data_IF_770839156580
#
_entry.id   IF_770839156580
#
_cell.length_a   1.000
_cell.length_b   1.000
_cell.length_c   1.000
_cell.angle_alpha   90.00
_cell.angle_beta   90.00
_cell.angle_gamma   90.00
#
_symmetry.space_group_name_H-M   'P 1'
#
loop_
_entity.id
_entity.type
_entity.pdbx_description
1 polymer ?
#
# COMPACT_ATOMS: atom_id res chain seq x y z
N UNK A 1 -6.41 -30.77 -18.63
CA UNK A 1 -6.87 -29.43 -18.80
C UNK A 1 -5.38 -29.88 -18.62
N UNK A 2 -4.73 -29.30 -19.27
CA UNK A 2 -4.29 -28.97 -19.50
C UNK A 2 -3.94 -28.13 -19.04
N UNK A 3 -4.44 -26.80 -19.26
CA UNK A 3 -3.86 -26.39 -18.69
C UNK A 3 -3.64 -25.46 -18.19
N UNK A 4 -3.66 -26.40 -17.12
CA UNK A 4 -3.16 -25.68 -16.07
C UNK A 4 -1.72 -25.68 -16.29
N UNK A 5 -1.19 -25.97 -16.94
CA UNK A 5 -0.03 -26.18 -17.05
C UNK A 5 0.82 -25.21 -17.54
N UNK A 6 0.27 -23.97 -18.33
CA UNK A 6 0.96 -22.75 -18.66
C UNK A 6 1.28 -22.25 -17.36
N UNK A 7 0.61 -22.64 -16.70
CA UNK A 7 0.31 -21.24 -15.23
C UNK A 7 1.85 -21.86 -14.68
N UNK A 8 2.50 -22.92 -15.14
CA UNK A 8 3.41 -22.79 -14.12
C UNK A 8 4.77 -22.28 -14.83
N UNK A 9 4.29 -22.20 -16.14
CA UNK A 9 5.50 -21.42 -16.73
C UNK A 9 6.04 -19.96 -16.55
N UNK A 10 4.88 -19.21 -15.33
CA UNK A 10 5.26 -18.16 -15.41
C UNK A 10 6.28 -17.89 -14.90
N UNK A 11 7.05 -18.74 -13.58
CA UNK A 11 7.56 -18.43 -13.34
C UNK A 11 9.09 -18.56 -14.29
N UNK A 12 10.13 -17.61 -14.47
CA UNK A 12 10.83 -17.73 -15.65
C UNK A 12 11.89 -17.36 -15.52
N UNK A 13 12.30 -17.77 -13.55
CA UNK A 13 13.27 -17.51 -13.38
C UNK A 13 14.17 -16.08 -12.61
N UNK A 14 12.68 -15.23 -12.61
CA UNK A 14 13.24 -13.60 -12.71
C UNK A 14 12.36 -13.55 -11.37
N UNK A 15 13.13 -12.66 -10.43
CA UNK A 15 12.09 -12.05 -9.26
C UNK A 15 10.61 -11.58 -9.74
N UNK A 16 10.22 -12.36 -8.56
CA UNK A 16 8.85 -12.13 -8.44
C UNK A 16 8.11 -10.75 -6.93
N UNK A 17 8.44 -9.81 -7.56
CA UNK A 17 8.96 -8.28 -6.21
C UNK A 17 7.01 -8.67 -5.17
N UNK A 18 7.04 -8.50 -4.22
CA UNK A 18 5.86 -8.33 -3.28
C UNK A 18 6.03 -7.83 -2.16
N UNK A 19 5.33 -6.86 -1.47
CA UNK A 19 5.14 -6.76 0.09
C UNK A 19 4.04 -6.82 0.64
N UNK A 20 4.09 -6.64 1.92
CA UNK A 20 2.98 -6.80 3.19
C UNK A 20 3.59 -5.89 4.52
N UNK A 21 2.99 -5.18 4.79
CA UNK A 21 3.41 -4.48 5.40
C UNK A 21 2.02 -3.66 6.23
N UNK A 22 2.09 -3.59 7.77
CA UNK A 22 1.00 -3.43 8.31
C UNK A 22 1.41 -2.08 9.84
N UNK A 23 0.55 -1.36 10.01
CA UNK A 23 1.00 -0.46 11.33
C UNK A 23 0.81 -0.95 12.75
N UNK A 24 1.68 -0.40 13.69
CA UNK A 24 1.79 -1.37 14.63
C UNK A 24 1.58 -0.29 15.71
N UNK A 25 2.33 1.01 15.80
CA UNK A 25 2.01 1.71 16.41
C UNK A 25 0.31 2.26 16.65
N UNK A 26 0.01 2.42 17.61
CA UNK A 26 -1.28 3.21 18.02
C UNK A 26 -1.53 3.87 18.92
N UNK A 27 -2.34 5.07 18.45
CA UNK A 27 -2.92 5.39 17.59
C UNK A 27 -1.80 6.09 16.73
N UNK A 28 -2.01 6.06 15.28
CA UNK A 28 -0.91 6.98 14.24
C UNK A 28 -1.87 7.94 13.91
N UNK A 29 -1.53 8.82 14.40
CA UNK A 29 -1.61 10.27 13.71
C UNK A 29 -0.93 10.82 12.73
N UNK A 30 -1.51 11.39 11.84
CA UNK A 30 -1.16 11.80 10.62
C UNK A 30 -1.55 13.19 10.84
N UNK A 31 -0.69 14.40 10.45
CA UNK A 31 -0.98 15.75 10.75
C UNK A 31 -0.51 17.08 9.56
N UNK A 32 0.18 16.36 8.68
CA UNK A 32 0.27 17.10 7.14
C UNK A 32 0.15 16.53 6.30
N UNK A 33 -0.91 17.22 5.01
CA UNK A 33 -0.87 16.66 3.67
C UNK A 33 0.27 16.92 3.47
N UNK A 34 0.16 15.76 2.73
CA UNK A 34 1.55 15.41 2.20
C UNK A 34 2.35 14.01 2.87
N UNK A 35 1.90 13.75 4.08
CA UNK A 35 2.47 12.85 5.02
C UNK A 35 2.45 11.97 3.99
N UNK A 36 3.39 10.41 4.68
CA UNK A 36 3.24 9.34 4.17
C UNK A 36 3.08 8.70 5.00
N UNK A 37 2.17 7.83 4.64
CA UNK A 37 2.03 6.88 6.00
C UNK A 37 3.28 5.58 6.12
N UNK A 38 3.32 5.45 6.86
CA UNK A 38 4.70 4.84 7.19
C UNK A 38 4.39 3.32 7.45
N UNK A 39 4.03 2.12 7.34
CA UNK A 39 3.68 0.84 7.94
C UNK A 39 5.07 -0.04 8.37
N UNK A 40 5.48 -0.01 9.40
CA UNK A 40 6.63 -0.19 9.64
C UNK A 40 6.92 -1.28 10.40
N UNK A 41 5.90 -2.37 10.39
CA UNK A 41 6.01 -3.86 10.85
C UNK A 41 5.82 -4.60 9.08
N UNK A 42 7.05 -5.02 8.10
CA UNK A 42 6.77 -5.51 6.70
C UNK A 42 7.42 -7.40 7.11
N UNK A 43 6.29 -7.82 6.83
CA UNK A 43 5.97 -9.50 6.94
C UNK A 43 6.57 -9.54 5.72
N UNK A 44 6.16 -9.33 4.69
CA UNK A 44 6.45 -10.04 3.18
C UNK A 44 7.60 -8.45 2.62
N UNK A 45 8.48 -8.61 1.63
CA UNK A 45 9.71 -8.09 1.53
C UNK A 45 10.13 -8.69 -0.04
N UNK A 46 9.75 -9.16 -0.38
CA UNK A 46 10.18 -10.12 -1.70
C UNK A 46 10.86 -8.82 -2.79
N UNK A 47 12.39 -8.87 -3.00
CA UNK A 47 12.86 -7.89 -4.02
C UNK A 47 13.49 -6.74 -3.45
N UNK A 48 13.19 -6.33 -2.55
CA UNK A 48 13.20 -5.16 -1.15
C UNK A 48 12.81 -4.12 -1.31
N UNK A 49 11.65 -4.02 -1.91
CA UNK A 49 11.13 -3.04 -2.93
C UNK A 49 10.40 -2.09 -1.83
N UNK A 50 9.82 -2.61 -0.61
CA UNK A 50 9.51 -1.60 0.36
C UNK A 50 10.61 -0.93 1.02
N UNK A 51 10.54 0.38 1.65
CA UNK A 51 11.55 0.63 2.38
C UNK A 51 10.54 1.38 3.78
N UNK A 52 10.47 0.84 4.83
CA UNK A 52 9.66 1.07 6.15
C UNK A 52 9.85 2.69 6.62
N UNK A 53 11.06 2.70 6.16
CA UNK A 53 11.66 4.23 6.90
C UNK A 53 10.66 5.28 6.09
N UNK A 54 10.47 4.93 5.01
CA UNK A 54 9.80 6.58 4.29
C UNK A 54 7.98 5.85 3.61
N UNK A 55 7.90 4.30 4.08
CA UNK A 55 6.54 4.26 3.73
C UNK A 55 6.52 3.76 2.17
N UNK A 56 7.47 3.95 1.29
CA UNK A 56 7.45 3.49 -0.11
C UNK A 56 7.88 2.33 -0.68
N UNK A 57 6.94 1.88 -2.01
CA UNK A 57 7.43 1.03 -2.20
C UNK A 57 7.90 1.34 -4.40
N UNK A 58 9.32 1.00 -4.19
CA UNK A 58 9.95 1.54 -5.17
C UNK A 58 10.17 0.41 -5.72
N UNK A 59 9.70 -0.23 -7.22
CA UNK A 59 9.51 -1.43 -8.14
C UNK A 59 10.42 -1.75 -8.80
N UNK A 60 10.93 -2.97 -8.14
CA UNK A 60 11.91 -3.87 -8.48
C UNK A 60 12.25 -4.29 -10.28
N UNK A 61 11.27 -4.66 -10.70
CA UNK A 61 11.17 -4.50 -11.66
C UNK A 61 9.61 -3.89 -12.74
N UNK A 62 9.73 -4.22 -13.97
CA UNK A 62 8.89 -3.30 -15.06
C UNK A 62 7.55 -4.38 -14.71
N UNK A 63 6.22 -4.16 -15.08
CA UNK A 63 5.40 -4.96 -15.09
C UNK A 63 4.06 -4.34 -14.16
N UNK A 64 2.89 -4.98 -14.37
CA UNK A 64 1.80 -4.86 -13.88
C UNK A 64 1.60 -5.75 -12.36
N UNK A 65 1.37 -4.71 -11.58
CA UNK A 65 0.94 -4.77 -9.69
C UNK A 65 -0.04 -5.02 -9.51
N UNK A 66 -0.42 -5.16 -8.37
CA UNK A 66 -1.82 -5.25 -7.82
C UNK A 66 -1.52 -5.14 -6.25
N UNK A 67 -1.79 -3.72 -6.25
CA UNK A 67 -1.64 -2.57 -4.80
C UNK A 67 -2.79 -2.45 -4.11
N UNK A 68 -2.94 -2.66 -2.73
CA UNK A 68 -3.80 -2.58 -1.84
C UNK A 68 -3.47 -2.05 -1.12
N UNK A 69 -4.55 -1.05 0.08
CA UNK A 69 -4.41 -0.86 1.11
C UNK A 69 -5.69 -0.72 1.88
N UNK A 70 -5.37 -1.15 3.51
CA UNK A 70 -6.52 -0.96 4.08
C UNK A 70 -6.32 -0.18 5.35
N UNK A 71 -7.10 1.04 4.91
CA UNK A 71 -6.53 1.50 6.83
C UNK A 71 -8.21 1.52 7.50
N UNK A 72 -8.30 1.35 8.55
CA UNK A 72 -8.84 1.61 9.71
C UNK A 72 -9.02 2.70 10.31
N UNK A 73 -9.92 3.19 10.21
CA UNK A 73 -9.99 4.56 11.18
C UNK A 73 -9.77 4.28 12.58
N UNK A 74 -9.47 5.61 13.17
CA UNK A 74 -9.42 5.46 14.94
C UNK A 74 -10.80 5.53 15.43
N UNK A 75 -11.31 5.38 16.33
CA UNK A 75 -12.65 5.46 16.99
C UNK A 75 -12.84 7.09 17.22
N UNK A 76 -14.12 7.68 16.07
CA UNK A 76 -14.29 9.18 16.02
C UNK A 76 -13.83 10.08 14.96
N UNK A 77 -12.61 9.08 14.26
CA UNK A 77 -12.11 9.87 13.23
C UNK A 77 -12.25 9.48 11.60
N UNK A 78 -12.22 10.34 11.04
CA UNK A 78 -12.39 10.51 9.35
C UNK A 78 -10.40 10.10 9.10
N UNK A 79 -10.22 9.66 7.61
CA UNK A 79 -8.97 9.23 7.60
C UNK A 79 -9.06 9.87 5.65
N UNK A 80 -8.56 11.35 5.02
CA UNK A 80 -8.42 11.13 4.25
C UNK A 80 -7.33 10.79 3.09
N UNK A 81 -6.99 9.54 2.98
CA UNK A 81 -5.70 9.30 1.88
C UNK A 81 -5.88 9.09 0.52
N UNK A 82 -4.50 8.52 0.27
CA UNK A 82 -4.80 8.44 -1.46
C UNK A 82 -3.38 7.83 -1.73
N UNK A 83 -3.66 6.50 -2.44
CA UNK A 83 -2.22 5.73 -3.13
C UNK A 83 -1.75 6.92 -4.07
N UNK A 84 -0.48 7.23 -4.01
CA UNK A 84 0.38 8.11 -5.22
C UNK A 84 1.06 7.33 -6.29
N UNK A 85 1.23 7.77 -7.11
CA UNK A 85 2.51 6.74 -8.00
C UNK A 85 3.27 7.87 -8.68
N UNK A 86 4.43 7.80 -7.96
CA UNK A 86 5.34 9.05 -8.28
C UNK A 86 4.71 10.38 -7.66
N UNK A 87 4.47 11.13 -8.30
CA UNK A 87 4.22 12.74 -8.08
C UNK A 87 2.57 12.73 -8.21
N UNK A 88 2.08 11.86 -8.32
CA UNK A 88 0.59 12.46 -9.10
C UNK A 88 -0.18 11.23 -7.96
N UNK A 89 -1.44 11.72 -7.96
CA UNK A 89 -2.48 11.06 -6.87
C UNK A 89 -2.62 9.92 -8.04
N UNK A 90 -3.31 8.58 -7.29
CA UNK A 90 -3.27 7.85 -8.40
C UNK A 90 -4.89 6.84 -8.01
N UNK A 91 -5.56 6.99 -6.95
CA UNK A 91 -6.33 6.49 -6.58
C UNK A 91 -6.92 7.19 -4.99
N UNK A 92 -7.95 7.74 -4.75
CA UNK A 92 -8.26 8.29 -3.26
C UNK A 92 -9.01 7.46 -2.80
N UNK A 93 -8.63 7.14 -1.22
CA UNK A 93 -9.33 6.68 0.12
C UNK A 93 -10.13 7.61 1.09
N UNK A 94 -11.25 6.94 1.57
CA UNK A 94 -11.99 7.97 2.79
C UNK A 94 -12.42 6.82 3.66
N UNK A 95 -12.01 6.96 4.67
CA UNK A 95 -12.48 6.15 5.69
C UNK A 95 -13.77 7.16 6.76
N UNK A 96 -14.66 6.86 6.44
CA UNK A 96 -15.88 8.00 7.10
C UNK A 96 -15.78 7.84 9.01
N UNK A 97 -16.10 8.98 9.54
CA UNK A 97 -16.21 9.59 10.75
C UNK A 97 -17.15 8.35 11.30
N UNK A 98 -16.66 7.46 12.44
CA UNK A 98 -17.23 6.65 13.26
C UNK A 98 -16.68 5.37 13.97
N UNK A 99 -17.29 4.91 14.29
CA UNK A 99 -16.71 3.70 15.65
C UNK A 99 -15.74 2.47 14.49
N UNK A 100 -14.42 2.78 14.43
CA UNK A 100 -13.97 2.40 13.57
C UNK A 100 -14.04 1.63 12.52
N UNK A 101 -14.49 2.81 11.28
CA UNK A 101 -14.92 2.47 10.02
C UNK A 101 -13.24 1.92 9.33
N UNK A 102 -13.64 1.23 8.07
CA UNK A 102 -12.60 1.25 7.25
C UNK A 102 -12.88 1.33 5.87
N UNK A 103 -11.48 1.70 5.14
CA UNK A 103 -11.49 2.56 3.79
C UNK A 103 -10.38 1.04 3.03
N UNK A 104 -11.04 0.48 1.89
CA UNK A 104 -9.80 -0.03 1.15
C UNK A 104 -9.74 0.41 -0.30
N UNK A 105 -8.15 0.62 -0.51
CA UNK A 105 -7.80 0.65 -2.20
C UNK A 105 -7.28 -0.97 -2.47
N UNK A 106 -7.85 -1.19 -3.34
CA UNK A 106 -7.91 -2.42 -4.66
C UNK A 106 -7.53 -1.51 -5.46
N UNK A 107 -5.60 -2.26 -6.10
CA UNK A 107 -6.22 -1.09 -8.03
C UNK A 107 -5.15 -1.84 -8.16
N UNK A 108 -5.20 -2.16 -9.67
CA UNK A 108 -3.60 -2.27 -10.81
C UNK A 108 -2.87 -1.07 -11.12
N UNK A 109 -1.67 -1.40 -10.93
CA UNK A 109 -0.64 0.09 -11.33
C UNK A 109 0.55 -0.48 -12.00
N UNK A 110 0.38 -0.23 -13.46
CA UNK A 110 1.48 -0.73 -14.38
C UNK A 110 2.41 0.41 -13.89
N UNK A 111 3.98 -0.60 -13.44
CA UNK A 111 4.53 0.16 -13.51
C UNK A 111 5.95 0.09 -13.63
N UNK A 112 6.96 0.46 -14.56
CA UNK A 112 8.31 1.07 -14.57
C UNK A 112 9.77 0.55 -13.47
N UNK A 113 10.05 -0.50 -14.16
CA UNK A 113 11.71 -0.20 -12.79
C UNK A 113 11.82 1.24 -11.90
N UNK A 114 11.43 1.18 -10.68
CA UNK A 114 11.93 2.50 -10.53
C UNK A 114 10.96 3.31 -9.83
N UNK A 115 9.12 3.13 -10.60
CA UNK A 115 8.49 3.88 -10.28
C UNK A 115 8.14 3.58 -8.84
N UNK A 116 7.22 4.28 -8.00
CA UNK A 116 7.15 4.56 -6.70
C UNK A 116 5.67 4.24 -6.28
N UNK A 117 5.09 3.81 -5.42
CA UNK A 117 4.11 3.78 -4.93
C UNK A 117 4.32 3.91 -3.46
N UNK A 118 2.76 4.83 -3.05
CA UNK A 118 2.70 4.84 -1.29
C UNK A 118 1.56 5.33 -0.97
N UNK A 119 1.19 5.47 0.19
CA UNK A 119 0.22 5.97 0.83
C UNK A 119 0.60 7.24 1.64
N UNK A 120 -0.45 7.99 0.89
CA UNK A 120 -0.46 9.96 1.51
C UNK A 120 -1.42 10.45 2.06
N UNK A 121 -1.98 11.19 2.68
CA UNK A 121 -2.43 11.90 3.86
C UNK A 121 -2.71 12.90 2.51
N UNK A 122 -4.18 13.58 2.57
CA UNK A 122 -4.74 14.36 1.81
C UNK A 122 -5.47 15.69 2.24
N UNK A 123 -5.29 15.58 3.43
CA UNK A 123 -5.97 16.80 4.19
C UNK A 123 -5.04 17.47 5.21
N UNK A 124 -5.10 18.90 5.08
CA UNK A 124 -4.05 19.49 6.59
C UNK A 124 -4.72 19.09 8.06
N UNK A 125 -5.86 18.57 8.01
CA UNK A 125 -6.49 18.06 9.69
C UNK A 125 -5.64 17.07 10.26
N UNK A 126 -5.21 16.78 11.29
CA UNK A 126 -4.83 16.06 12.08
C UNK A 126 -6.05 14.87 12.38
N UNK A 127 -5.49 13.45 11.63
CA UNK A 127 -6.55 12.52 11.71
C UNK A 127 -5.58 11.19 12.41
N UNK A 128 -6.05 9.99 12.46
CA UNK A 128 -5.72 9.15 13.83
C UNK A 128 -6.50 7.44 12.85
N UNK A 129 -5.22 6.97 12.12
CA UNK A 129 -6.00 5.75 12.06
C UNK A 129 -5.50 4.75 13.24
N UNK A 130 -6.03 3.29 13.18
CA UNK A 130 -6.20 2.28 13.81
C UNK A 130 -4.92 1.55 13.61
N UNK A 131 -3.81 1.26 14.69
CA UNK A 131 -2.50 0.58 14.30
C UNK A 131 -2.89 -1.08 14.73
N UNK A 132 -1.94 -1.33 15.40
CA UNK A 132 -2.04 -2.76 16.24
C UNK A 132 -2.51 -3.79 15.43
N UNK A 133 -1.57 -3.60 13.66
CA UNK A 133 -2.25 -4.36 13.27
C UNK A 133 -3.45 -4.45 12.21
N UNK A 134 -3.90 -3.59 12.17
CA UNK A 134 -5.15 -3.16 11.44
C UNK A 134 -5.03 -2.72 10.14
N UNK A 135 -4.31 -1.90 10.00
CA UNK A 135 -4.18 -1.58 8.58
C UNK A 135 -2.93 -1.40 7.99
N UNK A 136 -2.85 -2.12 7.07
CA UNK A 136 -2.06 -2.44 5.77
C UNK A 136 -1.66 -1.95 4.88
N UNK A 137 -0.63 -2.04 4.01
CA UNK A 137 -0.07 -1.82 2.77
C UNK A 137 0.26 -2.61 2.17
N UNK A 138 -0.12 -3.11 0.77
CA UNK A 138 0.62 -4.51 0.24
C UNK A 138 0.35 -4.47 -1.28
N UNK A 139 1.32 -4.90 -1.94
CA UNK A 139 1.06 -5.44 -3.24
C UNK A 139 2.13 -6.21 -4.00
N UNK A 140 2.26 -6.84 -5.13
CA UNK A 140 2.83 -8.00 -5.57
C UNK A 140 2.30 -7.75 -7.13
N UNK A 141 3.79 -8.42 -7.84
CA UNK A 141 3.76 -8.61 -9.24
C UNK A 141 2.76 -9.02 -9.72
N UNK A 142 1.99 -9.12 -10.94
CA UNK A 142 1.18 -9.77 -11.38
C UNK A 142 1.99 -10.35 -12.81
N UNK A 143 2.17 -9.37 -13.56
CA UNK A 143 2.98 -9.72 -14.96
C UNK A 143 3.45 -8.93 -15.39
N UNK A 144 4.14 -9.42 -16.47
CA UNK A 144 5.37 -8.12 -17.26
C UNK A 144 4.41 -7.42 -18.35
#
# INVERSE_FOLDING_TARGET
MLMGINTRKVSDGRLQPAFFASLVKHPYTITGINSVVKFEDVKVNRGQGYDPSTGVFTAPRKGLYHVSCLILGNNGHRVHYQLNKNDAVYTKGYSTKGVYTSSTISSLVEMKKGDRVFIKHRTSSSEQITGDNFSTFAGYFLQE
#
